data_IF_699132537192
#
_entry.id   IF_699132537192
#
_cell.length_a   1.000
_cell.length_b   1.000
_cell.length_c   1.000
_cell.angle_alpha   90.00
_cell.angle_beta   90.00
_cell.angle_gamma   90.00
#
_symmetry.space_group_name_H-M   'P 1'
#
loop_
_entity.id
_entity.type
_entity.pdbx_description
1 polymer ?
#
# COMPACT_ATOMS: atom_id res chain seq x y z
N UNK A 1 3.52 -4.77 18.61
CA UNK A 1 4.13 -3.66 18.37
C UNK A 1 3.60 -2.63 16.95
N UNK A 2 3.09 -3.67 16.09
CA UNK A 2 2.13 -3.19 15.18
C UNK A 2 1.13 -3.05 14.98
N UNK A 3 0.28 -3.12 15.76
CA UNK A 3 -1.35 -3.21 16.21
C UNK A 3 -1.82 -2.29 17.34
N UNK A 4 -0.92 -1.35 18.10
CA UNK A 4 -1.79 -0.82 18.89
C UNK A 4 -2.16 0.38 18.40
N UNK A 5 -2.95 0.54 19.83
CA UNK A 5 -4.58 1.69 19.15
C UNK A 5 -5.41 1.55 17.92
N UNK A 6 -5.68 -0.02 17.48
CA UNK A 6 -6.37 -0.65 17.15
C UNK A 6 -8.11 -1.25 17.43
N UNK A 7 -8.74 -1.33 17.29
CA UNK A 7 -9.99 -2.30 17.59
C UNK A 7 -9.87 -3.28 16.30
N UNK A 8 -10.38 -4.55 17.25
CA UNK A 8 -10.27 -5.69 16.03
C UNK A 8 -11.84 -6.44 15.94
N UNK A 9 -12.12 -6.70 15.18
CA UNK A 9 -13.45 -7.06 14.42
C UNK A 9 -13.07 -8.37 13.39
N UNK A 10 -13.67 -9.73 13.42
CA UNK A 10 -13.68 -10.46 12.79
C UNK A 10 -14.97 -10.66 11.80
N UNK A 11 -14.52 -10.71 10.50
CA UNK A 11 -15.73 -10.44 9.57
C UNK A 11 -15.05 -11.22 8.50
N UNK A 12 -15.76 -12.70 7.68
CA UNK A 12 -15.82 -13.12 7.56
C UNK A 12 -16.63 -12.67 5.58
N UNK A 13 -15.61 -12.12 4.98
CA UNK A 13 -15.87 -11.24 3.48
C UNK A 13 -16.81 -12.47 2.63
N UNK A 14 -16.67 -13.72 2.75
CA UNK A 14 -17.26 -14.84 1.81
C UNK A 14 -18.38 -14.62 2.25
N UNK A 15 -19.09 -14.75 3.42
CA UNK A 15 -20.48 -14.78 4.10
C UNK A 15 -21.28 -13.64 3.64
N UNK A 16 -22.49 -13.61 3.00
CA UNK A 16 -23.59 -12.38 2.76
C UNK A 16 -23.62 -11.16 3.72
N UNK A 17 -23.50 -11.95 5.03
CA UNK A 17 -23.66 -10.99 6.31
C UNK A 17 -22.27 -10.43 6.60
N UNK A 18 -20.96 -10.94 6.78
CA UNK A 18 -19.90 -10.09 6.49
C UNK A 18 -19.56 -9.24 5.21
N UNK A 19 -20.11 -8.97 4.22
CA UNK A 19 -20.41 -8.21 3.00
C UNK A 19 -21.36 -7.00 3.35
N UNK A 20 -22.53 -7.31 3.83
CA UNK A 20 -23.11 -6.49 4.73
C UNK A 20 -22.80 -5.57 5.34
N UNK A 21 -21.69 -6.12 6.40
CA UNK A 21 -21.08 -5.66 7.70
C UNK A 21 -20.37 -4.56 6.89
N UNK A 22 -19.37 -5.05 6.31
CA UNK A 22 -18.41 -4.67 5.16
C UNK A 22 -18.76 -3.21 4.56
N UNK A 23 -20.19 -3.57 3.93
CA UNK A 23 -20.88 -1.93 3.25
C UNK A 23 -21.21 -1.00 4.46
N UNK A 24 -21.95 -1.29 5.25
CA UNK A 24 -22.12 0.21 6.60
C UNK A 24 -20.59 0.35 7.20
N UNK A 25 -19.82 -0.41 7.22
CA UNK A 25 -18.59 0.17 6.91
C UNK A 25 -17.89 1.14 6.33
N UNK A 26 -18.08 1.17 5.24
CA UNK A 26 -17.91 1.42 3.74
C UNK A 26 -18.14 2.80 3.98
N UNK A 27 -19.79 3.10 3.61
CA UNK A 27 -20.76 4.20 4.34
C UNK A 27 -20.10 5.01 5.06
N UNK A 28 -19.37 4.50 6.30
CA UNK A 28 -19.38 5.69 8.02
C UNK A 28 -17.60 5.53 8.05
N UNK A 29 -16.77 4.89 7.06
CA UNK A 29 -15.43 5.19 7.14
C UNK A 29 -14.69 6.52 5.99
N UNK A 30 -13.80 7.18 6.59
CA UNK A 30 -13.21 8.25 5.69
C UNK A 30 -11.96 7.19 5.01
N UNK A 31 -10.98 6.16 5.21
CA UNK A 31 -10.11 5.46 4.80
C UNK A 31 -10.40 3.99 4.99
N UNK A 32 -9.97 3.05 3.90
CA UNK A 32 -10.12 1.88 3.83
C UNK A 32 -8.71 2.06 3.00
N UNK A 33 -8.11 0.97 4.14
CA UNK A 33 -6.13 0.38 3.96
C UNK A 33 -5.70 -0.88 3.23
N UNK A 34 -5.80 -1.48 2.64
CA UNK A 34 -5.08 -3.09 2.25
C UNK A 34 -3.85 -3.02 1.88
N UNK A 35 -3.05 -4.41 1.85
CA UNK A 35 -1.89 -4.73 1.13
C UNK A 35 -1.99 -6.48 0.90
N UNK A 36 -3.07 -6.67 0.57
CA UNK A 36 -3.55 -7.95 -0.35
C UNK A 36 -2.78 -8.12 -1.19
N UNK A 37 -2.69 -9.08 -1.86
CA UNK A 37 -2.30 -9.64 -3.18
C UNK A 37 -3.29 -8.77 -4.68
N UNK A 38 -2.26 -8.47 -6.17
CA UNK A 38 -3.57 -7.81 -6.41
C UNK A 38 -4.52 -8.54 -6.55
N UNK A 39 -5.39 -7.51 -7.34
CA UNK A 39 -7.39 -7.94 -7.67
C UNK A 39 -7.68 -8.70 -6.47
N UNK A 40 -6.88 -8.97 -5.05
CA UNK A 40 -7.52 -9.53 -4.14
C UNK A 40 -9.23 -8.72 -3.37
N UNK A 41 -8.84 -7.60 -2.84
CA UNK A 41 -9.78 -6.53 -2.75
C UNK A 41 -10.87 -6.96 -4.34
N UNK A 42 -11.16 -6.58 -4.99
CA UNK A 42 -11.74 -7.00 -6.26
C UNK A 42 -12.26 -8.51 -6.33
N UNK A 43 -11.67 -9.52 -5.74
CA UNK A 43 -12.51 -10.91 -5.37
C UNK A 43 -13.31 -11.14 -4.47
N UNK A 44 -13.05 -10.16 -3.53
CA UNK A 44 -13.97 -9.79 -2.45
C UNK A 44 -15.41 -8.81 -2.61
N UNK A 45 -15.31 -8.78 -3.84
CA UNK A 45 -16.31 -7.70 -4.33
C UNK A 45 -16.24 -6.31 -3.43
N UNK A 46 -15.28 -5.43 -3.29
CA UNK A 46 -15.22 -4.66 -2.98
C UNK A 46 -14.09 -4.03 -3.99
N UNK A 47 -14.78 -3.92 -5.02
CA UNK A 47 -13.96 -2.69 -6.30
C UNK A 47 -14.12 -1.41 -6.28
N UNK A 48 -13.47 -0.79 -7.10
CA UNK A 48 -13.26 0.84 -6.22
C UNK A 48 -14.99 1.20 -6.85
N UNK A 49 -15.42 1.00 -7.95
CA UNK A 49 -16.44 1.55 -8.32
C UNK A 49 -18.13 1.19 -6.83
N UNK A 50 -17.69 0.24 -6.80
CA UNK A 50 -18.88 -0.64 -5.55
C UNK A 50 -18.31 0.47 -4.51
N UNK A 51 -17.32 0.63 -3.60
CA UNK A 51 -16.89 1.76 -2.97
C UNK A 51 -17.04 3.13 -3.22
N UNK A 52 -16.99 3.88 -4.26
CA UNK A 52 -17.26 5.01 -4.53
C UNK A 52 -18.32 5.15 -4.68
N UNK A 53 -19.06 4.11 -5.43
CA UNK A 53 -21.01 4.29 -5.06
C UNK A 53 -21.42 4.66 -3.63
N UNK A 54 -21.25 3.71 -2.69
CA UNK A 54 -21.67 3.57 -1.72
C UNK A 54 -21.11 4.53 -0.77
N UNK A 55 -19.79 5.34 -1.30
CA UNK A 55 -19.13 6.59 -0.22
C UNK A 55 -18.41 7.32 -1.37
N UNK A 56 -18.70 7.96 -1.94
CA UNK A 56 -17.66 9.52 -2.67
C UNK A 56 -16.39 9.85 -2.05
N UNK A 57 -16.49 10.08 -1.02
CA UNK A 57 -15.76 10.79 0.06
C UNK A 57 -14.99 9.86 0.46
N UNK A 58 -15.00 8.46 0.17
CA UNK A 58 -14.08 7.15 0.69
C UNK A 58 -12.44 7.49 0.09
N UNK A 59 -11.22 7.15 0.78
CA UNK A 59 -9.92 7.45 0.15
C UNK A 59 -10.05 5.24 0.31
N UNK A 60 -9.45 4.95 -0.83
CA UNK A 60 -8.96 3.39 -0.94
C UNK A 60 -7.60 3.68 -1.09
N UNK A 61 -6.90 3.03 -0.12
CA UNK A 61 -5.15 3.27 -0.01
C UNK A 61 -4.65 1.92 -0.42
N UNK A 62 -3.34 1.54 -0.90
CA UNK A 62 -3.15 -0.42 -1.49
C UNK A 62 -1.86 0.23 -1.61
N UNK A 63 -0.80 -0.66 -0.37
CA UNK A 63 0.22 -0.79 -0.31
C UNK A 63 0.31 -2.16 -1.58
N UNK A 64 1.68 -2.42 -3.00
CA UNK A 64 1.31 -3.29 -3.74
C UNK A 64 3.17 -3.60 -3.96
N UNK A 65 3.54 -4.44 -4.37
CA UNK A 65 4.74 -4.83 -4.83
C UNK A 65 5.45 -4.02 -5.89
N UNK A 66 4.89 -3.81 -7.10
CA UNK A 66 5.00 -2.92 -8.04
C UNK A 66 4.37 -1.87 -8.31
N UNK A 67 4.18 -1.18 -8.62
CA UNK A 67 3.34 0.32 -10.05
C UNK A 67 3.30 -0.91 -11.26
N UNK A 68 2.54 -0.28 -11.89
CA UNK A 68 2.10 -0.54 -13.25
C UNK A 68 2.94 -1.43 -13.68
N UNK A 69 2.62 -2.57 -14.83
CA UNK A 69 4.06 -2.61 -15.44
C UNK A 69 4.64 -4.40 -15.43
N UNK A 70 5.21 -5.16 -15.91
CA UNK A 70 5.58 -6.38 -15.94
C UNK A 70 5.39 -7.08 -14.93
N UNK A 71 5.73 -6.68 -13.47
CA UNK A 71 5.73 -7.29 -12.39
C UNK A 71 4.52 -6.70 -11.61
N UNK A 72 3.32 -5.82 -11.96
CA UNK A 72 2.42 -5.91 -11.40
C UNK A 72 1.65 -6.90 -10.27
N UNK A 73 1.81 -8.29 -10.94
CA UNK A 73 0.88 -9.06 -10.48
C UNK A 73 1.81 -9.84 -9.66
N UNK A 74 3.44 -9.57 -9.25
CA UNK A 74 4.32 -10.36 -8.57
C UNK A 74 4.02 -10.12 -7.09
N UNK A 75 3.86 -11.02 -6.20
CA UNK A 75 4.86 -10.87 -4.83
C UNK A 75 5.67 -10.24 -4.38
N UNK A 76 5.72 -9.39 -3.46
CA UNK A 76 6.65 -8.76 -3.10
C UNK A 76 6.71 -8.88 -1.40
N UNK A 77 7.80 -9.34 -0.79
CA UNK A 77 8.18 -9.10 0.63
C UNK A 77 9.34 -7.74 0.34
N UNK A 78 9.83 -7.43 1.94
CA UNK A 78 10.61 -6.53 1.81
C UNK A 78 12.19 -6.72 1.20
N UNK A 79 12.82 -8.03 1.20
CA UNK A 79 14.28 -7.76 0.68
C UNK A 79 14.17 -8.24 -0.98
N UNK A 80 12.85 -8.43 -1.39
CA UNK A 80 12.52 -8.19 -2.92
C UNK A 80 12.60 -7.05 -2.97
N UNK A 81 11.55 -6.29 -2.87
CA UNK A 81 11.24 -4.75 -2.88
C UNK A 81 12.67 -4.27 -2.62
N UNK A 82 13.56 -4.08 -1.64
CA UNK A 82 14.98 -4.15 -1.50
C UNK A 82 15.96 -3.95 -2.71
N UNK A 83 15.79 -5.46 -3.36
CA UNK A 83 16.34 -5.79 -4.95
C UNK A 83 15.40 -5.17 -5.74
N UNK A 84 14.70 -4.81 -5.62
CA UNK A 84 13.87 -4.54 -6.78
C UNK A 84 13.80 -2.84 -7.37
N UNK A 85 14.07 -2.34 -5.69
CA UNK A 85 14.50 -0.80 -5.77
C UNK A 85 15.94 -0.13 -6.02
N UNK A 86 16.55 -1.35 -5.72
CA UNK A 86 18.18 -1.02 -6.42
C UNK A 86 18.67 -0.47 -4.81
N UNK A 87 18.26 -0.51 -3.70
CA UNK A 87 18.62 -0.72 -2.15
C UNK A 87 20.02 -2.05 -2.08
N UNK A 88 19.50 -3.31 -2.60
CA UNK A 88 20.56 -4.30 -2.21
C UNK A 88 21.70 -3.77 -3.02
N UNK A 89 21.28 -3.40 -4.60
CA UNK A 89 22.56 -4.02 -5.07
C UNK A 89 23.82 -2.25 -4.98
N UNK A 90 23.07 -1.32 -4.04
CA UNK A 90 23.96 -0.15 -3.49
C UNK A 90 24.28 -0.19 -2.28
N UNK A 91 24.52 -1.68 -1.60
CA UNK A 91 24.68 -1.92 -0.51
C UNK A 91 25.41 -3.13 -0.15
N UNK A 92 26.60 -2.79 0.46
CA UNK A 92 27.57 -3.70 0.54
C UNK A 92 28.91 -3.24 0.26
N UNK A 93 29.93 -4.16 0.36
CA UNK A 93 31.57 -4.13 -0.58
C UNK A 93 31.15 -4.15 -2.08
N UNK A 94 32.36 -3.47 -2.54
CA UNK A 94 32.67 -3.57 -4.12
C UNK A 94 33.00 -4.70 -4.50
N UNK A 95 33.34 -5.63 -3.71
CA UNK A 95 34.08 -7.47 -4.12
C UNK A 95 32.75 -8.09 -3.89
N UNK A 96 31.90 -7.70 -2.74
CA UNK A 96 30.44 -8.45 -2.17
C UNK A 96 29.41 -8.92 -2.92
N UNK A 97 28.90 -9.60 -2.76
CA UNK A 97 27.54 -9.83 -3.24
C UNK A 97 26.38 -8.71 -2.57
N UNK A 98 25.35 -8.53 -3.42
CA UNK A 98 23.96 -7.34 -2.72
C UNK A 98 23.89 -7.71 -1.34
N UNK A 99 24.10 -6.45 -0.36
CA UNK A 99 22.98 -7.17 0.13
C UNK A 99 21.98 -6.35 1.17
N UNK A 100 21.15 -6.91 2.00
CA UNK A 100 19.84 -5.89 2.14
C UNK A 100 19.99 -4.66 3.30
N UNK A 101 19.53 -4.15 3.79
CA UNK A 101 19.70 -3.25 4.82
C UNK A 101 18.67 -3.86 6.06
N UNK A 102 19.14 -3.73 7.30
CA UNK A 102 18.31 -4.03 8.42
C UNK A 102 17.08 -3.91 8.72
N UNK A 103 17.39 -1.87 8.35
CA UNK A 103 15.99 -1.40 8.32
C UNK A 103 15.32 -1.92 7.13
N UNK A 104 13.69 -2.15 7.54
CA UNK A 104 12.62 -2.40 6.83
C UNK A 104 12.05 -1.59 5.81
N UNK A 105 12.70 -0.74 4.76
CA UNK A 105 12.46 0.12 3.84
C UNK A 105 11.37 -0.40 2.93
N UNK A 106 11.40 -1.67 2.34
CA UNK A 106 10.03 -2.22 1.89
C UNK A 106 8.72 -2.36 2.00
N UNK A 107 8.84 -2.20 3.84
CA UNK A 107 7.45 -3.15 4.52
C UNK A 107 7.12 -1.64 5.44
N UNK A 108 8.06 -1.48 6.04
CA UNK A 108 7.71 -0.11 7.42
C UNK A 108 8.00 1.49 6.18
N UNK A 109 9.10 1.56 5.76
CA UNK A 109 9.29 2.66 4.38
C UNK A 109 7.92 2.91 3.45
N UNK A 110 7.24 1.51 2.60
CA UNK A 110 6.11 1.85 2.63
C UNK A 110 5.34 2.21 2.91
N UNK A 111 4.77 1.55 3.93
CA UNK A 111 3.78 2.38 4.84
C UNK A 111 3.71 3.98 5.31
N UNK A 112 4.97 4.07 5.16
CA UNK A 112 4.80 5.68 5.75
C UNK A 112 4.67 6.55 4.43
N UNK A 113 5.40 6.41 3.55
CA UNK A 113 4.75 6.95 1.81
C UNK A 113 3.51 6.77 1.69
N UNK A 114 2.94 5.43 2.19
CA UNK A 114 1.09 5.41 1.60
C UNK A 114 0.58 6.03 2.71
N UNK A 115 0.97 6.33 4.45
CA UNK A 115 0.62 7.43 5.24
C UNK A 115 0.50 8.77 4.92
N UNK A 116 1.64 9.49 4.47
CA UNK A 116 1.92 10.98 3.42
C UNK A 116 0.53 10.59 2.62
N UNK A 117 0.72 9.66 1.85
CA UNK A 117 -0.31 10.07 0.57
C UNK A 117 -2.20 9.65 1.07
N UNK A 118 -2.38 9.07 2.10
CA UNK A 118 -3.80 9.53 2.93
C UNK A 118 -3.65 10.86 3.36
N UNK A 119 -2.75 11.16 3.94
CA UNK A 119 -2.85 12.52 4.54
C UNK A 119 -3.22 13.73 3.42
N UNK A 120 -2.29 13.42 2.53
CA UNK A 120 -2.67 14.50 1.80
C UNK A 120 -4.09 14.19 0.98
N UNK A 121 -4.38 13.13 0.26
CA UNK A 121 -5.45 12.54 -0.07
C UNK A 121 -6.83 13.37 0.67
N UNK A 122 -6.58 13.37 1.97
CA UNK A 122 -7.29 13.60 3.21
C UNK A 122 -7.65 15.41 3.19
N UNK A 123 -6.85 15.53 2.93
CA UNK A 123 -6.15 17.67 2.87
C UNK A 123 -6.77 18.23 1.26
N UNK A 124 -6.87 17.12 0.12
CA UNK A 124 -7.16 17.32 -1.21
C UNK A 124 -9.14 17.45 -0.83
N UNK A 125 -9.18 16.46 0.02
CA UNK A 125 -11.11 16.12 -0.23
C UNK A 125 -11.68 17.01 0.87
N UNK A 126 -10.54 18.37 1.65
CA UNK A 126 -11.24 19.40 2.38
C UNK A 126 -11.87 20.15 1.37
N UNK A 127 -11.13 20.40 -0.10
CA UNK A 127 -11.62 21.44 -1.25
C UNK A 127 -12.59 20.74 -2.38
N UNK A 128 -12.17 19.34 -2.60
CA UNK A 128 -13.37 18.89 -3.35
C UNK A 128 -14.13 17.92 -2.89
N UNK A 129 -14.51 17.59 -1.70
CA UNK A 129 -15.02 17.05 -1.31
C UNK A 129 -15.77 15.36 -1.32
N UNK A 130 -14.71 14.82 -2.60
CA UNK A 130 -14.29 13.54 -3.38
C UNK A 130 -12.90 13.13 -2.51
N UNK A 131 -13.25 11.56 -2.48
CA UNK A 131 -12.13 10.66 -2.31
C UNK A 131 -11.97 10.52 -3.50
N UNK A 132 -10.32 9.58 -3.39
CA UNK A 132 -9.75 9.09 -4.69
C UNK A 132 -8.59 7.81 -4.23
N UNK A 133 -8.52 7.19 -5.08
CA UNK A 133 -7.15 5.98 -4.77
C UNK A 133 -6.00 6.64 -4.60
N UNK A 134 -5.55 5.97 -3.72
CA UNK A 134 -4.14 5.98 -3.20
C UNK A 134 -2.86 4.78 -3.62
N UNK A 135 -2.14 4.46 -4.01
CA UNK A 135 -1.47 3.17 -4.45
C UNK A 135 0.18 4.01 -4.22
N UNK A 136 0.93 2.92 -3.08
CA UNK A 136 2.19 2.80 -3.23
C UNK A 136 2.96 1.78 -3.20
N UNK A 137 3.87 1.52 -4.30
CA UNK A 137 4.35 0.43 -4.51
C UNK A 137 6.03 -0.03 -3.42
N UNK A 138 5.81 -1.14 -3.38
CA UNK A 138 6.93 -1.42 -2.51
C UNK A 138 8.34 -0.77 -2.71
N UNK A 139 8.40 -1.50 -4.74
CA UNK A 139 9.52 -1.39 -5.16
C UNK A 139 10.07 0.58 -5.20
N UNK A 140 8.72 1.32 -5.48
CA UNK A 140 8.80 2.86 -5.79
C UNK A 140 9.28 3.76 -4.17
N UNK A 141 8.78 3.02 -2.85
CA UNK A 141 9.19 3.20 -1.96
C UNK A 141 10.40 2.73 -1.41
N UNK A 142 11.57 2.23 -1.88
CA UNK A 142 12.90 1.69 -1.76
C UNK A 142 13.38 2.83 -2.46
N UNK A 143 13.21 2.91 -4.17
CA UNK A 143 13.81 3.51 -5.05
C UNK A 143 13.71 5.11 -4.67
N UNK A 144 12.89 5.66 -3.92
CA UNK A 144 12.73 7.24 -3.35
C UNK A 144 13.79 7.56 -2.29
N UNK A 145 14.02 6.48 -0.75
CA UNK A 145 15.29 6.39 -0.50
C UNK A 145 16.36 6.06 -0.79
N UNK A 146 16.44 5.71 -1.97
CA UNK A 146 18.08 5.35 -2.73
C UNK A 146 18.12 6.47 -4.06
N UNK A 147 17.66 7.34 -4.16
CA UNK A 147 17.39 8.31 -4.91
C UNK A 147 19.04 8.87 -4.97
N UNK A 148 19.50 9.28 -4.09
CA UNK A 148 21.46 9.42 -4.37
C UNK A 148 22.21 8.34 -4.78
N UNK A 149 21.80 7.42 -4.27
CA UNK A 149 22.70 6.04 -4.35
C UNK A 149 22.59 5.43 -5.74
N UNK A 150 21.46 5.98 -6.36
CA UNK A 150 21.02 5.42 -7.91
C UNK A 150 21.54 6.50 -8.51
N UNK A 151 21.62 7.91 -8.65
CA UNK A 151 21.93 8.74 -9.29
C UNK A 151 23.35 8.99 -9.67
N UNK A 152 24.18 8.83 -8.54
CA UNK A 152 26.04 9.00 -7.99
C UNK A 152 26.83 7.53 -8.33
N UNK A 153 25.98 6.43 -9.14
CA UNK A 153 26.34 5.48 -9.79
C UNK A 153 27.23 6.02 -11.13
#
# INVERSE_FOLDING_TARGET
MLNHNKRSITIDSKHPQGKRVLDELIKTCDVLVENFAPGALDRMGLTWEHIHKLNPRMIVASVKGFGPGKYEDCKVYENVAQCAGGAASTTGFRDGIPLVTGAQIGDSGTGLHLALGIVTALFQRTTTGRGQKVDAAMQDGVLNLCRVKLRDQ
#
